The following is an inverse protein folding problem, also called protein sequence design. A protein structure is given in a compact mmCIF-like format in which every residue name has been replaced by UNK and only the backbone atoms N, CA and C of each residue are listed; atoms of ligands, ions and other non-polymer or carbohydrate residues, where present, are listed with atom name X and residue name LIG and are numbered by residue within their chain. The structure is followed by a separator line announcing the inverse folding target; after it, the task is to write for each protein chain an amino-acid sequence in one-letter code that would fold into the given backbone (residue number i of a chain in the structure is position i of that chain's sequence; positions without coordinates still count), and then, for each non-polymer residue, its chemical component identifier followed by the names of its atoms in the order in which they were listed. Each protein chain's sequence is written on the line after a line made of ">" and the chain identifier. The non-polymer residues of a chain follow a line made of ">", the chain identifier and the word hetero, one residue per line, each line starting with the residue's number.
data_IF_692984131400
#
_entry.id   IF_692984131400
#
_cell.length_a   1.000
_cell.length_b   1.000
_cell.length_c   1.000
_cell.angle_alpha   90.00
_cell.angle_beta   90.00
_cell.angle_gamma   90.00
#
_symmetry.space_group_name_H-M   'P 1'
#
loop_
_entity.id
_entity.type
_entity.pdbx_description
1 polymer ?
#
# COMPACT_ATOMS: atom_id res chain seq x y z
N UNK A 1 14.17 29.40 -13.61
CA UNK A 1 13.30 28.51 -14.03
C UNK A 1 13.59 27.40 -14.71
N UNK A 2 14.17 26.42 -13.47
CA UNK A 2 14.65 24.84 -13.86
C UNK A 2 13.72 24.10 -13.03
N UNK A 3 13.04 24.14 -12.14
CA UNK A 3 12.46 23.18 -11.05
C UNK A 3 11.18 22.71 -11.56
N UNK A 4 10.44 22.59 -12.76
CA UNK A 4 9.78 21.86 -13.12
C UNK A 4 9.91 20.51 -14.06
N UNK A 5 10.99 20.50 -13.98
CA UNK A 5 11.24 19.29 -15.01
C UNK A 5 12.09 17.71 -14.35
N UNK A 6 11.87 18.39 -12.71
CA UNK A 6 12.63 17.53 -11.62
C UNK A 6 11.02 16.71 -11.12
N UNK A 7 10.18 17.41 -10.87
CA UNK A 7 8.88 17.09 -10.45
C UNK A 7 8.26 16.15 -11.21
N UNK A 8 8.11 16.01 -12.33
CA UNK A 8 7.88 14.68 -13.00
C UNK A 8 8.44 13.79 -12.72
N UNK A 9 9.71 13.51 -12.88
CA UNK A 9 10.81 12.61 -12.42
C UNK A 9 10.91 12.07 -11.20
N UNK A 10 10.21 12.98 -10.12
CA UNK A 10 9.77 12.49 -8.71
C UNK A 10 8.47 11.90 -8.69
N UNK A 11 7.59 12.58 -9.36
CA UNK A 11 6.04 11.58 -9.92
C UNK A 11 6.25 10.71 -10.31
N UNK A 12 7.07 10.37 -11.06
CA UNK A 12 6.70 9.29 -12.39
C UNK A 12 7.48 8.18 -11.37
N UNK A 13 8.66 8.35 -10.44
CA UNK A 13 9.41 7.69 -9.25
C UNK A 13 8.29 7.18 -8.15
N UNK A 14 7.42 8.10 -7.79
CA UNK A 14 6.62 7.67 -7.07
C UNK A 14 5.18 6.91 -7.16
N UNK A 15 4.94 7.17 -8.53
CA UNK A 15 3.44 6.58 -9.63
C UNK A 15 4.37 5.12 -9.67
N UNK A 16 5.46 5.14 -10.39
CA UNK A 16 6.37 4.00 -10.82
C UNK A 16 6.54 2.87 -9.53
N UNK A 17 6.90 3.46 -8.42
CA UNK A 17 6.39 2.23 -6.79
C UNK A 17 5.64 2.11 -6.30
N UNK A 18 4.57 2.56 -6.67
CA UNK A 18 3.01 2.48 -6.44
C UNK A 18 2.65 1.56 -7.50
N UNK A 19 2.85 1.74 -8.47
CA UNK A 19 2.59 0.83 -9.92
C UNK A 19 3.18 -0.93 -9.33
N UNK A 20 4.67 -0.79 -8.94
CA UNK A 20 5.21 -1.66 -8.79
C UNK A 20 4.96 -2.51 -7.31
N UNK A 21 4.44 -1.90 -6.13
CA UNK A 21 3.81 -2.05 -5.42
C UNK A 21 2.61 -2.93 -5.34
N UNK A 22 1.72 -3.04 -6.31
CA UNK A 22 0.69 -3.26 -6.93
C UNK A 22 0.70 -4.16 -7.96
N UNK A 23 1.84 -4.43 -8.45
CA UNK A 23 2.16 -6.05 -9.28
C UNK A 23 2.90 -6.78 -8.37
N UNK A 24 3.77 -6.64 -7.14
CA UNK A 24 4.36 -7.45 -5.89
C UNK A 24 3.00 -8.02 -5.24
N UNK A 25 1.72 -7.12 -5.23
CA UNK A 25 0.76 -7.49 -4.47
C UNK A 25 -0.39 -8.63 -5.06
N UNK A 26 -0.02 -8.40 -6.93
CA UNK A 26 -0.26 -8.95 -7.70
C UNK A 26 -0.23 -10.79 -7.91
N UNK A 27 1.28 -10.86 -7.90
CA UNK A 27 2.25 -11.39 -8.02
C UNK A 27 1.82 -12.43 -6.62
N UNK A 28 2.30 -12.21 -5.68
CA UNK A 28 2.11 -12.60 -4.20
C UNK A 28 0.93 -13.36 -4.08
N UNK A 29 -0.75 -12.45 -4.51
CA UNK A 29 -1.65 -13.07 -4.47
C UNK A 29 -2.10 -14.44 -5.25
N UNK A 30 -1.16 -14.20 -6.74
CA UNK A 30 -1.26 -15.33 -7.49
C UNK A 30 -0.51 -17.00 -7.24
N UNK A 31 0.70 -16.45 -6.93
CA UNK A 31 1.40 -17.51 -6.31
C UNK A 31 0.81 -18.00 -5.10
N UNK A 32 0.32 -17.74 -3.73
CA UNK A 32 0.01 -18.34 -3.10
C UNK A 32 -1.38 -18.71 -2.87
N UNK A 33 -2.38 -19.10 -4.26
CA UNK A 33 -3.61 -19.75 -4.31
C UNK A 33 -3.80 -21.45 -4.29
N UNK A 34 -3.35 -21.51 -2.91
CA UNK A 34 -3.61 -22.67 -2.55
C UNK A 34 -4.46 -23.13 -1.03
N UNK A 35 -4.04 -22.31 0.00
CA UNK A 35 -4.14 -22.49 1.27
C UNK A 35 -5.24 -21.19 1.82
N UNK A 36 -6.39 -20.89 2.03
CA UNK A 36 -6.96 -20.20 3.01
C UNK A 36 -6.05 -19.57 4.17
N UNK A 37 -4.98 -20.13 4.69
CA UNK A 37 -4.64 -20.13 6.15
C UNK A 37 -3.12 -19.19 5.44
N UNK A 38 -2.59 -19.38 4.28
CA UNK A 38 -1.26 -19.21 3.86
C UNK A 38 -1.35 -17.66 3.49
N UNK A 39 -3.07 -17.56 2.53
CA UNK A 39 -3.52 -16.31 2.03
C UNK A 39 -3.67 -14.84 2.83
N UNK A 40 -3.85 -15.76 4.66
CA UNK A 40 -4.37 -14.69 5.60
C UNK A 40 -3.02 -14.37 5.85
N UNK A 41 -2.03 -15.15 6.20
CA UNK A 41 -0.65 -14.91 6.89
C UNK A 41 -0.09 -13.69 5.82
N UNK A 42 0.17 -13.72 4.56
CA UNK A 42 0.41 -13.22 3.53
C UNK A 42 0.07 -12.07 3.43
N UNK A 43 -1.25 -11.74 3.75
CA UNK A 43 -2.41 -10.43 3.39
C UNK A 43 -1.74 -9.07 4.57
N UNK A 44 -1.86 -10.13 5.85
CA UNK A 44 -1.57 -9.26 7.09
C UNK A 44 0.10 -8.99 7.02
N UNK A 45 1.25 -10.02 6.53
CA UNK A 45 2.26 -9.72 6.68
C UNK A 45 2.92 -8.76 5.37
N UNK A 46 2.61 -8.67 4.54
CA UNK A 46 2.38 -7.38 3.30
C UNK A 46 1.52 -6.60 3.95
N UNK A 47 0.48 -6.10 4.86
CA UNK A 47 0.24 -5.04 5.51
C UNK A 47 1.29 -4.27 6.28
N UNK A 48 1.79 -5.34 7.27
CA UNK A 48 3.04 -4.99 8.02
C UNK A 48 4.16 -4.49 7.34
N UNK A 49 4.70 -4.76 5.90
CA UNK A 49 5.80 -4.36 5.47
C UNK A 49 5.25 -2.97 4.66
N UNK A 50 3.78 -2.85 4.43
CA UNK A 50 3.82 -1.56 4.01
C UNK A 50 3.21 -0.69 4.68
N UNK A 51 3.16 -1.00 6.02
CA UNK A 51 2.86 0.16 6.57
C UNK A 51 4.36 0.67 7.18
N UNK A 52 5.42 -0.35 7.26
CA UNK A 52 6.91 -0.65 7.34
C UNK A 52 7.41 0.83 6.41
N UNK A 53 7.29 0.44 4.81
CA UNK A 53 7.23 1.77 4.07
C UNK A 53 7.10 2.63 4.33
N UNK A 54 5.32 3.16 4.94
CA UNK A 54 5.36 4.45 4.78
C UNK A 54 5.55 5.09 6.29
N UNK A 55 6.13 4.61 7.03
CA UNK A 55 6.85 5.21 7.98
C UNK A 55 8.10 5.17 7.50
N UNK A 56 8.81 4.62 6.66
CA UNK A 56 10.09 5.10 6.10
C UNK A 56 10.41 6.57 5.26
N UNK A 57 8.78 6.08 4.65
CA UNK A 57 8.84 7.60 3.34
C UNK A 57 8.36 8.84 4.50
N UNK A 58 7.34 8.49 5.54
CA UNK A 58 7.63 9.65 6.24
C UNK A 58 9.17 9.96 7.21
N UNK A 59 9.83 9.20 7.76
CA UNK A 59 11.20 9.45 8.01
C UNK A 59 12.10 10.46 7.06
N UNK A 60 11.94 10.14 5.51
CA UNK A 60 12.53 10.80 4.95
C UNK A 60 12.19 12.26 4.69
N UNK A 61 10.52 11.98 4.16
CA UNK A 61 9.88 13.66 4.34
C UNK A 61 10.07 14.65 5.63
N UNK A 62 10.48 13.88 6.59
CA UNK A 62 11.11 15.11 7.85
C UNK A 62 11.94 15.15 7.97
N UNK A 63 12.98 14.31 7.18
CA UNK A 63 14.21 14.62 7.12
C UNK A 63 14.74 15.77 6.14
N UNK A 64 14.07 15.33 4.70
CA UNK A 64 13.96 16.79 4.03
C UNK A 64 13.63 17.74 4.29
N UNK A 65 12.51 17.89 5.42
CA UNK A 65 11.98 19.03 5.73
C UNK A 65 12.98 19.98 6.73
N UNK A 66 13.79 19.09 7.49
CA UNK A 66 14.89 19.92 8.29
C UNK A 66 15.54 20.20 7.49
N UNK A 67 16.13 19.73 6.25
CA UNK A 67 17.10 19.93 5.65
C UNK A 67 17.04 21.93 4.61
N UNK A 68 15.62 21.48 4.58
CA UNK A 68 14.99 23.17 4.75
C UNK A 68 14.48 23.06 3.29
N UNK A 69 14.46 21.91 2.69
CA UNK A 69 13.10 21.80 1.42
C UNK A 69 11.52 21.80 1.58
N UNK A 70 10.45 22.99 1.63
CA UNK A 70 9.83 23.36 1.82
C UNK A 70 8.80 23.33 0.63
N UNK A 71 8.76 22.28 0.29
CA UNK A 71 7.95 21.24 -0.87
C UNK A 71 6.89 20.44 -0.42
N UNK A 72 6.12 21.49 0.60
CA UNK A 72 5.04 21.01 1.33
C UNK A 72 3.72 20.32 0.73
N UNK A 73 3.36 20.51 -0.59
CA UNK A 73 2.50 19.59 -1.10
C UNK A 73 2.69 18.52 -1.80
N UNK A 74 4.07 17.85 -2.13
CA UNK A 74 4.56 17.06 -2.72
C UNK A 74 4.68 16.08 -1.56
N UNK A 75 4.81 16.66 -0.59
CA UNK A 75 4.97 15.29 0.79
C UNK A 75 3.30 15.12 1.47
N UNK A 76 2.95 16.15 1.46
CA UNK A 76 1.57 15.74 1.76
C UNK A 76 0.97 14.61 0.63
N UNK A 77 1.29 15.36 -1.11
CA UNK A 77 0.52 14.24 -1.93
C UNK A 77 1.21 13.29 -1.72
N UNK A 78 2.42 12.44 -1.54
CA UNK A 78 3.00 11.20 -0.93
C UNK A 78 2.44 10.41 0.12
N UNK A 79 2.54 11.57 1.32
CA UNK A 79 2.06 10.43 2.45
C UNK A 79 -0.02 10.19 2.16
N UNK A 80 -0.41 11.06 1.18
CA UNK A 80 -1.75 11.37 0.56
C UNK A 80 -1.93 9.90 0.00
N UNK A 81 -1.09 9.09 -1.26
CA UNK A 81 -1.31 8.05 -1.78
C UNK A 81 -0.81 6.80 -0.93
N UNK A 82 0.15 7.17 -0.29
CA UNK A 82 0.12 6.06 1.08
C UNK A 82 -0.73 6.02 1.66
N UNK A 83 -1.56 6.76 2.77
CA UNK A 83 -2.90 6.64 3.17
C UNK A 83 -3.31 5.72 2.51
N UNK A 84 -4.42 6.51 0.89
CA UNK A 84 -5.13 5.73 0.29
C UNK A 84 -4.55 3.91 -0.09
N UNK A 85 -3.60 3.56 0.11
CA UNK A 85 -2.60 1.99 -0.38
C UNK A 85 -2.99 1.38 0.68
N UNK A 86 -2.64 1.90 1.89
CA UNK A 86 -3.35 1.19 3.09
C UNK A 86 -4.53 1.21 3.35
N UNK A 87 -5.77 2.04 2.80
CA UNK A 87 -7.24 2.34 2.95
C UNK A 87 -7.65 1.01 2.06
N UNK A 88 -7.10 0.67 0.96
CA UNK A 88 -7.43 -0.23 0.20
C UNK A 88 -7.01 -1.33 0.51
N UNK A 89 -6.00 -1.89 0.85
CA UNK A 89 -5.63 -3.27 1.46
C UNK A 89 -6.33 -3.66 2.56
N UNK A 90 -7.24 -2.50 3.40
CA UNK A 90 -8.07 -2.77 4.63
C UNK A 90 -9.13 -3.14 3.95
N UNK A 91 -9.60 -2.46 3.67
CA UNK A 91 -10.57 -2.95 2.52
C UNK A 91 -10.84 -3.79 1.83
N UNK A 92 -9.87 -4.60 1.24
CA UNK A 92 -9.27 -6.31 1.12
C UNK A 92 -9.82 -7.33 2.05
N UNK A 93 -9.21 -6.71 2.85
CA UNK A 93 -9.14 -7.82 4.18
C UNK A 93 -10.41 -7.73 4.40
N UNK A 94 -11.33 -6.75 4.66
CA UNK A 94 -12.64 -6.84 5.02
C UNK A 94 -13.94 -7.24 4.23
N UNK A 95 -13.60 -7.13 3.23
CA UNK A 95 -14.55 -7.79 2.24
C UNK A 95 -13.97 -9.41 1.76
N UNK A 96 -12.84 -10.02 2.54
CA UNK A 96 -12.41 -11.16 2.34
C UNK A 96 -13.04 -11.65 3.47
N UNK A 97 -12.55 -11.29 4.35
CA UNK A 97 -13.42 -11.54 5.98
C UNK A 97 -14.78 -11.80 5.90
N UNK A 98 -15.69 -10.90 5.10
CA UNK A 98 -17.27 -10.89 4.87
C UNK A 98 -17.57 -12.33 3.93
N UNK A 99 -16.51 -12.36 3.27
CA UNK A 99 -17.17 -13.37 2.22
C UNK A 99 -16.82 -14.83 2.93
N UNK A 100 -15.43 -14.93 4.04
CA UNK A 100 -15.37 -16.07 4.86
C UNK A 100 -16.86 -16.28 5.99
N UNK A 101 -17.02 -14.80 6.22
CA UNK A 101 -18.15 -15.16 7.40
C UNK A 101 -19.55 -15.62 6.43
N UNK A 102 -19.53 -15.67 4.98
CA UNK A 102 -20.97 -15.88 4.53
C UNK A 102 -20.92 -17.40 4.28
N UNK A 103 -19.76 -18.23 3.43
CA UNK A 103 -19.25 -19.31 3.37
C UNK A 103 -19.53 -20.21 4.73
N UNK A 104 -19.05 -19.72 5.75
CA UNK A 104 -19.69 -20.60 7.05
C UNK A 104 -20.73 -20.75 7.27
N UNK A 105 -21.50 -19.14 7.00
CA UNK A 105 -22.76 -19.60 7.70
C UNK A 105 -23.83 -20.42 7.00
N UNK A 106 -23.55 -20.47 4.90
CA UNK A 106 -24.32 -21.20 4.14
C UNK A 106 -23.39 -23.04 4.34
N UNK A 107 -22.41 -23.60 5.02
CA UNK A 107 -22.03 -24.73 5.59
C UNK A 107 -22.80 -24.78 6.76
N UNK A 108 -23.31 -24.39 7.69
CA UNK A 108 -23.87 -24.51 8.83
C UNK A 108 -25.68 -24.85 8.34
N UNK A 109 -26.05 -24.19 7.58
CA UNK A 109 -27.64 -24.52 7.28
C UNK A 109 -27.75 -25.90 6.12
N UNK A 110 -26.86 -26.29 5.96
CA UNK A 110 -26.83 -27.60 5.25
C UNK A 110 -26.37 -28.19 6.09
#
# INVERSE_FOLDING_TARGET
>A
MLARRREYLCLGGLLSSGLSMLMWLQFASSIFCGSASIFKFELYFGLLIFVGYMVVDTQEIIEKAHLGDMDYVKHSLTLFTDFVAVFVRILIIMLKNSADKEERKKKRRN
#
